data_IF_379410208188
#
_entry.id   IF_379410208188
#
_cell.length_a   1.000
_cell.length_b   1.000
_cell.length_c   1.000
_cell.angle_alpha   90.00
_cell.angle_beta   90.00
_cell.angle_gamma   90.00
#
_symmetry.space_group_name_H-M   'P 1'
#
loop_
_entity.id
_entity.type
_entity.pdbx_description
1 polymer ?
#
# COMPACT_ATOMS: atom_id res chain seq x y z
N UNK A 1 19.48 -6.76 3.74
CA UNK A 1 19.41 -7.95 3.68
C UNK A 1 20.41 -8.94 2.40
N UNK A 2 20.88 -9.49 3.05
CA UNK A 2 22.29 -9.82 2.01
C UNK A 2 21.74 -10.55 0.77
N UNK A 3 21.54 -10.56 -0.20
CA UNK A 3 22.02 -11.40 -1.14
C UNK A 3 23.39 -11.91 -1.44
N UNK A 4 23.12 -13.29 -1.65
CA UNK A 4 24.65 -14.55 -1.86
C UNK A 4 25.55 -13.92 -2.88
N UNK A 5 26.54 -12.90 -3.16
CA UNK A 5 27.35 -12.33 -4.18
C UNK A 5 27.62 -13.53 -4.62
N UNK A 6 27.72 -13.75 -5.96
CA UNK A 6 28.35 -14.71 -6.50
C UNK A 6 27.29 -16.26 -6.28
N UNK A 7 26.05 -16.61 -6.70
CA UNK A 7 25.43 -17.62 -6.89
C UNK A 7 26.97 -18.57 -7.48
N UNK A 8 27.25 -19.59 -7.05
CA UNK A 8 28.09 -20.48 -7.84
C UNK A 8 27.31 -21.98 -8.00
N UNK A 9 26.49 -21.80 -7.24
CA UNK A 9 25.90 -23.22 -6.91
C UNK A 9 24.18 -23.09 -7.71
N UNK A 10 23.58 -23.91 -8.18
CA UNK A 10 22.23 -23.69 -8.87
C UNK A 10 21.42 -24.06 -8.13
N UNK A 11 21.70 -24.18 -6.84
CA UNK A 11 20.64 -24.18 -5.60
C UNK A 11 20.88 -22.27 -4.79
N UNK A 12 21.85 -21.98 -5.58
CA UNK A 12 22.33 -20.68 -4.57
C UNK A 12 21.60 -19.39 -5.44
N UNK A 13 21.96 -19.73 -6.93
CA UNK A 13 20.79 -19.04 -8.22
C UNK A 13 19.40 -18.66 -7.82
N UNK A 14 18.73 -20.12 -7.56
CA UNK A 14 17.08 -20.22 -7.28
C UNK A 14 17.14 -19.83 -5.89
N UNK A 15 17.52 -19.62 -5.08
CA UNK A 15 17.47 -19.18 -3.63
C UNK A 15 17.69 -17.31 -3.84
N UNK A 16 18.99 -16.99 -4.65
CA UNK A 16 18.78 -16.05 -4.90
C UNK A 16 17.70 -15.06 -5.33
N UNK A 17 17.18 -15.83 -6.71
CA UNK A 17 16.28 -15.31 -7.48
C UNK A 17 15.00 -15.03 -6.70
N UNK A 18 14.62 -15.96 -6.01
CA UNK A 18 13.37 -16.18 -5.10
C UNK A 18 13.32 -14.90 -3.83
N UNK A 19 14.57 -14.70 -3.41
CA UNK A 19 14.69 -13.39 -2.05
C UNK A 19 14.93 -12.44 -3.24
N UNK A 20 15.39 -12.12 -4.40
CA UNK A 20 15.27 -11.10 -4.87
C UNK A 20 13.90 -10.08 -5.41
N UNK A 21 13.13 -11.36 -5.93
CA UNK A 21 11.99 -11.10 -5.85
C UNK A 21 10.82 -10.71 -4.66
N UNK A 22 11.34 -11.65 -3.59
CA UNK A 22 10.28 -11.03 -2.68
C UNK A 22 10.98 -10.22 -1.97
N UNK A 23 12.19 -9.31 -1.85
CA UNK A 23 12.69 -7.94 -1.60
C UNK A 23 12.41 -6.86 -2.47
N UNK A 24 11.92 -7.27 -3.61
CA UNK A 24 11.50 -6.15 -4.90
C UNK A 24 10.33 -5.78 -4.46
N UNK A 25 9.37 -6.95 -4.14
CA UNK A 25 7.92 -7.24 -3.63
C UNK A 25 7.45 -6.06 -2.44
N UNK A 26 8.90 -6.11 -1.10
CA UNK A 26 8.92 -5.44 0.26
C UNK A 26 8.99 -4.07 -0.52
N UNK A 27 10.13 -3.98 -1.32
CA UNK A 27 10.64 -2.34 -1.39
C UNK A 27 9.78 -1.79 -1.74
N UNK A 28 9.14 -2.31 -3.57
CA UNK A 28 7.61 -1.38 -3.75
C UNK A 28 6.83 -0.53 -2.76
N UNK A 29 6.09 -2.07 -2.19
CA UNK A 29 4.91 -1.72 -1.13
C UNK A 29 5.85 -1.14 -0.09
N UNK A 30 7.03 -1.05 0.33
CA UNK A 30 7.50 0.69 1.47
C UNK A 30 7.43 1.65 0.57
N UNK A 31 7.84 1.43 -0.46
CA UNK A 31 7.90 3.06 -1.72
C UNK A 31 6.61 3.69 -1.60
N UNK A 32 5.09 2.62 -1.85
CA UNK A 32 3.89 3.51 -1.91
C UNK A 32 3.75 3.70 -0.65
N UNK A 33 4.12 2.45 0.68
CA UNK A 33 3.39 3.25 1.54
C UNK A 33 4.62 4.81 2.33
N UNK A 34 5.34 5.51 1.97
CA UNK A 34 6.56 6.14 2.19
C UNK A 34 5.82 7.39 1.27
N UNK A 35 4.87 7.26 -0.14
CA UNK A 35 4.47 8.57 -0.85
C UNK A 35 3.56 8.67 -0.12
N UNK A 36 2.62 7.56 0.35
CA UNK A 36 1.00 8.37 0.91
C UNK A 36 1.40 8.56 2.19
N UNK A 37 2.25 8.08 2.82
CA UNK A 37 2.54 8.36 4.42
C UNK A 37 3.62 8.69 4.54
N UNK A 38 4.02 10.26 4.51
CA UNK A 38 4.95 11.37 5.14
C UNK A 38 5.75 10.49 6.40
N UNK A 39 4.92 9.98 7.29
CA UNK A 39 5.44 9.47 8.87
C UNK A 39 6.25 8.29 8.31
N UNK A 40 6.14 7.57 7.23
CA UNK A 40 7.20 6.47 7.36
C UNK A 40 8.38 7.01 6.85
N UNK A 41 8.35 8.50 6.06
CA UNK A 41 9.74 8.38 5.58
C UNK A 41 10.72 9.63 6.23
N UNK A 42 10.05 9.76 7.76
CA UNK A 42 10.81 10.16 8.47
C UNK A 42 10.22 10.02 9.74
N UNK A 43 10.88 8.21 10.33
CA UNK A 43 10.88 7.96 11.53
C UNK A 43 11.37 8.82 12.82
N UNK A 44 10.82 9.10 13.58
CA UNK A 44 11.03 10.65 14.47
C UNK A 44 12.60 9.01 14.82
N UNK A 45 13.75 10.65 15.58
CA UNK A 45 14.94 9.83 16.15
C UNK A 45 14.58 9.29 17.07
N UNK A 46 13.82 9.17 17.76
CA UNK A 46 13.44 9.11 19.16
C UNK A 46 12.05 7.77 19.11
N UNK A 47 11.56 7.53 18.31
CA UNK A 47 10.60 6.10 18.78
C UNK A 47 11.07 4.64 19.10
N UNK A 48 10.70 4.20 20.05
CA UNK A 48 10.69 2.79 20.34
C UNK A 48 10.79 1.95 18.73
N UNK A 49 11.43 0.94 18.63
CA UNK A 49 11.48 -0.38 17.53
C UNK A 49 9.73 -0.68 17.68
N UNK A 50 8.76 -0.80 18.92
CA UNK A 50 7.20 -1.15 19.03
C UNK A 50 6.84 -0.47 18.04
N UNK A 51 7.00 0.74 18.77
CA UNK A 51 6.45 2.19 18.02
C UNK A 51 6.17 2.63 16.53
N UNK A 52 7.59 1.89 15.99
CA UNK A 52 7.91 1.87 14.56
C UNK A 52 7.02 0.88 13.88
N UNK A 53 6.77 -0.63 14.78
CA UNK A 53 6.07 -1.35 14.32
C UNK A 53 4.70 -1.15 14.45
N UNK A 54 4.05 -0.32 15.35
CA UNK A 54 2.63 -0.04 15.39
C UNK A 54 2.07 1.11 14.32
N UNK A 55 2.96 2.23 14.00
CA UNK A 55 2.84 2.74 12.68
C UNK A 55 2.82 1.92 11.50
N UNK A 56 4.14 1.02 10.81
CA UNK A 56 3.92 0.54 10.04
C UNK A 56 2.87 -0.31 9.94
N UNK A 57 2.12 -0.90 10.88
CA UNK A 57 0.78 -1.94 10.84
C UNK A 57 -0.38 -0.80 10.45
N UNK A 58 -0.64 0.27 10.97
CA UNK A 58 -1.76 0.92 10.87
C UNK A 58 -1.30 1.58 9.36
N UNK A 59 -0.37 1.60 9.07
CA UNK A 59 0.15 2.41 7.45
C UNK A 59 -0.50 1.06 6.46
N UNK A 60 -0.29 -0.16 6.68
CA UNK A 60 -0.59 -1.27 5.94
C UNK A 60 -2.10 -1.26 5.93
N UNK A 61 -3.26 -1.45 7.33
CA UNK A 61 -3.84 -1.70 7.31
C UNK A 61 -4.77 -0.26 6.73
N UNK A 62 -4.39 1.20 6.93
CA UNK A 62 -5.08 2.17 6.14
C UNK A 62 -4.78 1.76 4.49
N UNK A 63 -3.66 1.21 4.43
CA UNK A 63 -3.18 1.70 3.08
C UNK A 63 -4.51 0.57 1.96
N UNK A 64 -4.67 -0.93 3.02
CA UNK A 64 -5.65 -1.78 2.14
C UNK A 64 -7.09 -1.49 2.60
N UNK A 65 -7.60 -0.27 3.67
CA UNK A 65 -9.19 -0.26 3.74
C UNK A 65 -8.97 0.75 2.43
N UNK A 66 -8.12 2.00 2.51
CA UNK A 66 -8.66 2.93 1.05
C UNK A 66 -8.09 2.35 -0.12
N UNK A 67 -7.56 1.25 -0.39
CA UNK A 67 -7.48 0.22 -1.83
C UNK A 67 -8.78 -0.16 -2.37
N UNK A 68 -9.61 -0.80 -1.11
CA UNK A 68 -10.71 -1.26 -1.23
C UNK A 68 -12.03 -0.41 -1.02
N UNK A 69 -11.87 0.69 -0.80
CA UNK A 69 -12.62 1.57 -0.56
C UNK A 69 -12.52 2.63 -1.74
N UNK A 70 -11.11 2.50 -2.61
CA UNK A 70 -11.10 2.88 -4.07
C UNK A 70 -11.61 1.97 -4.89
N UNK A 71 -11.51 0.72 -5.17
CA UNK A 71 -11.88 -0.16 -5.61
C UNK A 71 -13.93 -0.40 -5.37
N UNK A 72 -14.07 -0.12 -4.43
CA UNK A 72 -15.31 -0.34 -4.30
C UNK A 72 -16.23 1.03 -5.60
N UNK A 73 -15.32 2.64 -4.84
CA UNK A 73 -16.27 2.97 -5.70
C UNK A 73 -15.72 3.22 -7.30
N UNK A 74 -14.69 2.58 -7.87
CA UNK A 74 -14.82 2.23 -8.81
C UNK A 74 -15.57 0.79 -9.55
N UNK A 75 -16.18 0.36 -8.87
CA UNK A 75 -16.97 -0.70 -9.52
C UNK A 75 -18.49 -0.04 -9.30
N UNK A 76 -18.45 1.21 -8.51
CA UNK A 76 -20.01 1.74 -9.13
C UNK A 76 -19.52 2.39 -10.89
N UNK A 77 -21.00 1.74 -11.56
CA UNK A 77 -20.74 1.96 -12.70
C UNK A 77 -21.90 3.23 -12.46
N UNK A 78 -21.08 4.57 -12.59
CA UNK A 78 -22.27 5.98 -13.13
C UNK A 78 -22.78 5.54 -13.96
N UNK A 79 -23.73 4.73 -14.31
CA UNK A 79 -24.97 5.45 -15.85
C UNK A 79 -24.85 6.70 -16.12
N UNK A 80 -23.97 6.89 -17.36
CA UNK A 80 -24.08 8.10 -17.85
C UNK A 80 -25.16 8.99 -18.51
N UNK A 81 -26.00 7.77 -18.38
CA UNK A 81 -27.38 7.96 -19.01
C UNK A 81 -28.52 8.23 -18.04
N UNK A 82 -28.29 9.02 -17.11
CA UNK A 82 -29.60 9.46 -16.00
C UNK A 82 -29.51 11.21 -16.37
N UNK A 83 -30.67 11.03 -16.76
CA UNK A 83 -30.46 12.79 -17.15
C UNK A 83 -30.62 14.04 -15.95
N UNK A 84 -29.87 14.90 -16.34
CA UNK A 84 -29.93 15.76 -14.92
C UNK A 84 -30.79 16.62 -15.50
N UNK A 85 -32.10 16.03 -14.39
CA UNK A 85 -33.20 17.14 -14.22
C UNK A 85 -34.51 16.41 -13.64
N UNK A 86 -33.77 16.03 -12.35
CA UNK A 86 -35.30 16.08 -11.52
C UNK A 86 -34.86 16.15 -9.76
N UNK A 87 -35.78 17.25 -9.76
CA UNK A 87 -35.23 18.59 -8.38
C UNK A 87 -35.40 17.57 -7.07
N UNK A 88 -34.06 17.48 -6.85
CA UNK A 88 -34.18 17.53 -4.87
C UNK A 88 -34.68 18.21 -4.05
N UNK A 89 -36.20 18.56 -4.12
CA UNK A 89 -36.64 19.07 -2.86
C UNK A 89 -36.33 19.08 -1.75
N UNK A 90 -35.19 19.28 -1.29
CA UNK A 90 -34.96 19.40 0.04
C UNK A 90 -36.39 19.42 1.00
N UNK A 91 -36.19 18.19 2.33
CA UNK A 91 -37.09 18.18 3.19
C UNK A 91 -36.86 19.85 3.76
N UNK A 92 -38.07 20.71 4.29
CA UNK A 92 -38.00 21.40 5.41
C UNK A 92 -38.37 20.91 6.63
N UNK A 93 -37.16 20.99 7.60
CA UNK A 93 -37.38 20.62 9.08
C UNK A 93 -37.93 19.61 9.30
#
# INVERSE_FOLDING_TARGET
>A
MKTIPLPQLEKHKLFAKYQEGVRKDVERAFGVLQSRFTIVRRPARLWKRKSVGRIMLACVILHNIIVEDEREEATIHIDLNENPGASFALPQK
#
